data_IF_819152295690
#
_entry.id   IF_819152295690
#
_cell.length_a   1.000
_cell.length_b   1.000
_cell.length_c   1.000
_cell.angle_alpha   90.00
_cell.angle_beta   90.00
_cell.angle_gamma   90.00
#
_symmetry.space_group_name_H-M   'P 1'
#
loop_
_entity.id
_entity.type
_entity.pdbx_description
1 polymer ?
#
# COMPACT_ATOMS: atom_id res chain seq x y z
N UNK A 1 15.31 -8.42 -39.11
CA UNK A 1 14.84 -7.26 -38.75
C UNK A 1 13.17 -7.19 -38.95
N UNK A 2 12.54 -7.68 -37.39
CA UNK A 2 11.18 -7.53 -36.96
C UNK A 2 11.00 -7.62 -35.73
N UNK A 3 10.99 -6.87 -35.00
CA UNK A 3 10.22 -5.62 -34.94
C UNK A 3 9.75 -5.98 -33.49
N UNK A 4 9.87 -5.05 -32.22
CA UNK A 4 9.16 -4.70 -31.16
C UNK A 4 7.44 -5.74 -30.77
N UNK A 5 8.30 -6.81 -29.90
CA UNK A 5 7.52 -7.35 -29.43
C UNK A 5 7.24 -6.69 -27.84
N UNK A 6 7.56 -5.43 -28.10
CA UNK A 6 7.31 -4.32 -26.47
C UNK A 6 5.96 -4.36 -26.15
N UNK A 7 5.64 -5.73 -25.67
CA UNK A 7 4.89 -5.93 -24.02
C UNK A 7 5.46 -4.96 -23.25
N UNK A 8 5.57 -4.05 -23.50
CA UNK A 8 6.09 -2.44 -22.69
C UNK A 8 4.35 -2.68 -22.23
N UNK A 9 3.16 -3.39 -21.53
CA UNK A 9 2.73 -3.02 -20.75
C UNK A 9 2.64 -1.90 -20.21
N UNK A 10 2.21 -0.63 -20.82
CA UNK A 10 2.41 0.52 -19.96
C UNK A 10 1.96 0.11 -18.26
N UNK A 11 2.99 0.43 -17.03
CA UNK A 11 2.76 -0.18 -15.79
C UNK A 11 1.28 0.40 -15.28
N UNK A 12 0.50 -0.68 -15.38
CA UNK A 12 -0.52 -0.34 -15.28
C UNK A 12 -1.19 0.20 -13.67
N UNK A 13 -1.71 1.03 -13.64
CA UNK A 13 -2.03 1.81 -12.42
C UNK A 13 -2.40 0.49 -11.48
N UNK A 14 -2.01 0.21 -10.35
CA UNK A 14 -2.99 -0.43 -9.76
C UNK A 14 -3.40 0.93 -8.40
N UNK A 15 -4.63 0.20 -7.74
CA UNK A 15 -5.52 0.75 -6.78
C UNK A 15 -5.05 -0.23 -5.15
N UNK A 16 -4.39 -0.11 -4.67
CA UNK A 16 -3.75 -0.72 -3.68
C UNK A 16 -4.64 -0.25 -2.15
N UNK A 17 -5.17 -1.46 -2.12
CA UNK A 17 -5.93 -0.86 -0.76
C UNK A 17 -4.98 -1.44 0.77
N UNK A 18 -4.49 -0.22 1.44
CA UNK A 18 -3.91 -0.07 2.37
C UNK A 18 -4.61 -0.25 3.66
N UNK A 19 -5.00 -1.31 4.59
CA UNK A 19 -5.71 -1.42 5.88
C UNK A 19 -5.23 -1.73 6.57
N UNK A 20 -5.21 -0.95 8.13
CA UNK A 20 -5.23 -0.90 9.22
C UNK A 20 -5.12 -2.16 9.86
N UNK A 21 -3.68 -3.13 10.14
CA UNK A 21 -3.79 -4.41 10.70
C UNK A 21 -4.59 -4.87 11.90
N UNK A 22 -5.18 -3.47 12.58
CA UNK A 22 -6.54 -3.50 13.84
C UNK A 22 -7.76 -3.42 13.23
N UNK A 23 -8.15 -3.04 11.86
CA UNK A 23 -9.42 -2.34 11.57
C UNK A 23 -9.58 -1.29 11.59
N UNK A 24 -8.50 -0.35 12.00
CA UNK A 24 -8.96 0.96 12.38
C UNK A 24 -8.98 2.30 11.32
N UNK A 25 -8.90 1.24 9.88
CA UNK A 25 -8.95 2.70 8.72
C UNK A 25 -8.37 1.81 7.49
N UNK A 26 -8.80 2.72 6.60
CA UNK A 26 -7.82 2.27 5.14
C UNK A 26 -7.67 3.25 4.37
N UNK A 27 -6.61 3.18 3.41
CA UNK A 27 -6.35 3.83 2.89
C UNK A 27 -6.08 3.52 0.60
N UNK A 28 -6.68 4.26 0.22
CA UNK A 28 -6.44 3.08 -1.15
C UNK A 28 -5.57 4.58 -1.79
N UNK A 29 -4.21 3.60 -2.04
CA UNK A 29 -3.32 4.44 -3.15
C UNK A 29 -3.33 4.01 -4.45
N UNK A 30 -3.34 4.79 -5.58
CA UNK A 30 -2.75 4.52 -6.65
C UNK A 30 -1.50 4.47 -7.31
N UNK A 31 -0.58 3.05 -7.46
CA UNK A 31 0.64 3.09 -7.58
C UNK A 31 0.87 2.10 -8.74
N UNK A 32 2.24 2.25 -9.63
CA UNK A 32 2.53 1.57 -10.74
C UNK A 32 2.26 -0.54 -10.14
N UNK A 33 1.76 -0.81 -10.88
CA UNK A 33 2.18 -2.46 -10.66
C UNK A 33 3.42 -3.19 -10.53
N UNK A 34 4.43 -2.81 -11.17
CA UNK A 34 6.22 -2.53 -10.52
C UNK A 34 6.75 -2.20 -9.52
N UNK A 35 6.00 -1.20 -9.10
CA UNK A 35 6.42 -0.26 -7.67
C UNK A 35 6.70 -1.32 -6.62
N UNK A 36 7.54 -0.72 -5.86
CA UNK A 36 8.24 -1.37 -4.39
C UNK A 36 6.85 -1.28 -2.93
N UNK A 37 6.92 -1.93 -2.56
CA UNK A 37 6.01 -1.63 -1.31
C UNK A 37 6.67 0.09 -0.32
N UNK A 38 8.36 0.22 -0.28
CA UNK A 38 8.51 1.56 -0.19
C UNK A 38 7.77 2.92 -1.09
N UNK A 39 7.39 2.76 -2.01
CA UNK A 39 6.75 3.89 -2.73
C UNK A 39 5.46 3.70 -2.48
N UNK A 40 4.33 2.30 -2.22
CA UNK A 40 3.33 2.48 -1.93
C UNK A 40 3.06 3.09 -0.23
N UNK A 41 4.34 2.80 0.32
CA UNK A 41 4.02 3.30 2.09
C UNK A 41 4.30 4.97 1.88
N UNK A 42 5.16 5.82 0.99
CA UNK A 42 5.56 6.43 0.87
C UNK A 42 4.04 7.17 -0.05
N UNK A 43 3.45 7.20 -0.86
CA UNK A 43 2.27 7.14 -1.32
C UNK A 43 1.34 7.29 -0.23
N UNK A 44 0.74 6.48 0.45
CA UNK A 44 0.14 6.74 1.93
C UNK A 44 0.36 7.62 2.94
N UNK A 45 1.48 7.67 3.13
CA UNK A 45 2.29 8.50 3.84
C UNK A 45 1.94 9.92 3.68
N UNK A 46 2.45 10.32 2.27
CA UNK A 46 1.81 11.88 1.20
C UNK A 46 0.40 12.09 1.61
N UNK A 47 -0.51 11.15 0.85
CA UNK A 47 -1.49 11.10 1.13
C UNK A 47 -2.54 11.26 2.25
N UNK A 48 -1.93 10.67 3.53
CA UNK A 48 -2.29 10.88 4.87
C UNK A 48 -2.16 12.51 5.50
N UNK A 49 -0.91 13.65 5.50
CA UNK A 49 -0.53 14.75 5.07
C UNK A 49 -0.23 14.24 7.11
N UNK A 50 -0.22 13.61 8.01
CA UNK A 50 0.11 13.76 9.05
C UNK A 50 1.01 12.70 9.32
N UNK A 51 2.51 13.04 8.63
CA UNK A 51 3.82 12.86 9.38
C UNK A 51 3.94 11.58 9.43
N UNK A 52 3.30 10.26 9.06
CA UNK A 52 3.06 9.09 9.67
C UNK A 52 4.78 8.47 9.89
N UNK A 53 5.74 8.76 10.23
CA UNK A 53 6.61 8.56 10.27
C UNK A 53 6.73 6.78 10.87
N UNK A 54 5.72 6.51 11.52
CA UNK A 54 5.97 5.11 12.25
C UNK A 54 4.97 4.20 11.09
N UNK A 55 4.34 4.52 9.92
CA UNK A 55 3.56 3.47 9.29
C UNK A 55 4.42 2.27 8.61
N UNK A 56 4.18 1.02 9.09
CA UNK A 56 4.67 -0.11 8.60
C UNK A 56 4.05 -0.60 7.74
N UNK A 57 4.24 -1.79 6.65
CA UNK A 57 3.34 -2.42 5.69
C UNK A 57 3.78 -3.49 6.38
N UNK A 58 2.67 -4.53 6.53
CA UNK A 58 2.75 -5.50 7.50
C UNK A 58 2.01 -6.55 6.37
N UNK A 59 2.16 -8.01 6.87
CA UNK A 59 1.84 -8.90 5.65
C UNK A 59 0.99 -9.81 6.58
N UNK A 60 -0.32 -10.83 6.67
CA UNK A 60 -0.48 -11.42 7.61
C UNK A 60 0.19 -12.79 7.06
N UNK A 61 1.16 -13.31 7.99
CA UNK A 61 1.93 -14.67 7.98
C UNK A 61 1.35 -16.22 8.84
N UNK A 62 -0.03 -15.96 9.11
CA UNK A 62 -0.46 -16.91 10.17
C UNK A 62 -1.81 -16.32 10.66
N UNK A 63 -2.22 -17.13 11.77
CA UNK A 63 -3.80 -16.58 12.12
C UNK A 63 -3.37 -15.38 12.76
N UNK A 64 -2.48 -15.12 13.72
CA UNK A 64 -1.91 -13.98 14.59
C UNK A 64 -0.64 -13.11 14.19
N UNK A 65 0.29 -13.91 13.43
CA UNK A 65 1.45 -13.35 12.96
C UNK A 65 1.23 -12.36 11.74
N UNK A 66 1.86 -11.09 11.88
CA UNK A 66 1.83 -10.30 11.28
C UNK A 66 3.59 -9.99 11.03
N UNK A 67 4.10 -10.20 10.13
CA UNK A 67 5.47 -10.02 8.96
C UNK A 67 5.55 -8.40 8.56
N UNK A 68 6.54 -7.63 9.05
CA UNK A 68 7.16 -6.22 8.68
C UNK A 68 7.20 -6.73 7.02
N UNK A 69 6.86 -6.26 6.32
CA UNK A 69 7.23 -6.11 4.91
C UNK A 69 8.47 -5.22 4.65
N UNK A 70 9.83 -5.39 3.87
CA UNK A 70 10.62 -4.53 3.47
C UNK A 70 10.07 -3.62 2.33
N UNK A 71 10.74 -2.57 2.11
CA UNK A 71 10.34 -1.18 1.64
C UNK A 71 11.30 -1.75 0.07
N UNK A 72 11.85 -2.70 0.05
CA UNK A 72 12.33 -3.60 -1.17
C UNK A 72 11.73 -4.07 -1.79
N UNK A 73 11.04 -4.79 -1.16
CA UNK A 73 9.74 -6.01 -1.37
C UNK A 73 8.83 -5.28 -2.88
N UNK A 74 8.87 -6.17 -4.11
CA UNK A 74 7.91 -5.44 -5.09
C UNK A 74 6.34 -5.45 -4.63
N UNK A 75 5.46 -5.07 -5.09
CA UNK A 75 4.11 -4.55 -5.04
C UNK A 75 3.49 -5.94 -5.30
N UNK A 76 4.11 -6.51 -6.78
CA UNK A 76 3.60 -7.74 -7.71
C UNK A 76 2.11 -7.55 -7.30
N UNK A 77 1.40 -8.70 -7.54
CA UNK A 77 -0.10 -8.79 -8.05
C UNK A 77 -0.99 -8.42 -6.26
N UNK A 78 0.19 -8.19 -5.33
CA UNK A 78 -0.34 -7.79 -3.58
C UNK A 78 -1.53 -6.43 -4.21
N UNK A 79 -2.55 -6.50 -4.23
CA UNK A 79 -3.61 -5.00 -4.19
C UNK A 79 -4.05 -5.06 -3.04
N UNK A 80 -3.84 -5.54 -1.94
CA UNK A 80 -4.68 -5.41 -0.56
C UNK A 80 -3.34 -5.98 0.36
N UNK A 81 -2.71 -4.61 0.96
CA UNK A 81 -1.57 -4.64 2.29
C UNK A 81 -2.13 -4.19 3.36
N UNK A 82 -1.51 -4.64 4.50
CA UNK A 82 -1.65 -4.36 5.93
C UNK A 82 -0.66 -3.27 6.53
N UNK A 83 -0.84 -2.40 6.96
CA UNK A 83 -0.52 -0.98 7.86
C UNK A 83 -0.32 -1.28 9.14
N UNK A 84 0.76 -1.36 9.63
CA UNK A 84 0.33 -1.00 11.15
C UNK A 84 0.98 0.85 11.23
N UNK A 85 0.27 1.29 12.22
CA UNK A 85 0.73 3.04 12.68
C UNK A 85 -0.68 3.76 12.64
N UNK A 86 -0.59 4.91 12.38
CA UNK A 86 -1.82 6.02 12.31
C UNK A 86 -2.17 5.68 10.74
N UNK A 87 -3.09 5.39 10.27
CA UNK A 87 -3.82 5.80 9.34
C UNK A 87 -5.34 6.10 8.62
N UNK A 88 -4.75 7.22 9.74
CA UNK A 88 -6.41 7.97 10.00
C UNK A 88 -6.16 9.50 8.64
N UNK A 89 -6.95 9.14 7.77
CA UNK A 89 -6.89 9.76 6.79
C UNK A 89 -7.23 11.31 6.72
N UNK A 90 -6.43 12.07 6.09
CA UNK A 90 -7.24 13.91 6.52
C UNK A 90 -8.45 13.65 5.96
N UNK A 91 -9.94 13.35 6.51
CA UNK A 91 -11.07 13.17 5.96
C UNK A 91 -11.79 12.31 6.41
N UNK A 92 -11.40 11.23 7.10
CA UNK A 92 -11.80 10.19 7.48
C UNK A 92 -12.93 9.68 8.76
N UNK A 93 -12.93 10.85 9.14
CA UNK A 93 -13.85 11.13 10.61
C UNK A 93 -15.32 11.08 10.20
N UNK A 94 -15.67 10.22 9.58
CA UNK A 94 -16.96 10.01 10.03
C UNK A 94 -17.51 8.80 9.95
N UNK A 95 -18.36 8.29 10.83
CA UNK A 95 -18.98 8.50 12.19
C UNK A 95 -19.15 7.59 13.00
N UNK A 96 -19.35 7.71 14.16
CA UNK A 96 -19.40 7.08 15.48
C UNK A 96 -21.21 6.86 15.79
N UNK A 97 -21.76 5.87 16.54
CA UNK A 97 -22.97 5.83 16.60
C UNK A 97 -23.28 6.45 17.64
#
# INVERSE_FOLDING_TARGET
MAGESEAAAAPGMVAVLVEHAMGKGEVRVEVPETARLGDVKEAVTRQLESGSRRLRLVRRAGTATLVTLADDELLGDRRRLLAMGDLSAPGGGAAPP
#
